data_IF_086836707546
#
_entry.id   IF_086836707546
#
_cell.length_a   1.000
_cell.length_b   1.000
_cell.length_c   1.000
_cell.angle_alpha   90.00
_cell.angle_beta   90.00
_cell.angle_gamma   90.00
#
_symmetry.space_group_name_H-M   'P 1'
#
loop_
_entity.id
_entity.type
_entity.pdbx_description
1 polymer ?
#
# COMPACT_ATOMS: atom_id res chain seq x y z
N UNK A 1 -7.28 -44.84 0.56
CA UNK A 1 -6.47 -44.05 -0.24
C UNK A 1 -7.09 -42.42 -0.21
N UNK A 2 -6.43 -41.27 0.22
CA UNK A 2 -7.39 -40.13 0.44
C UNK A 2 -6.80 -39.34 -0.76
N UNK A 3 -6.94 -38.98 -1.84
CA UNK A 3 -6.85 -38.70 -2.82
C UNK A 3 -7.13 -36.94 -2.56
N UNK A 4 -5.16 -36.30 -2.85
CA UNK A 4 -5.03 -35.15 -2.42
C UNK A 4 -5.57 -34.15 -3.64
N UNK A 5 -6.53 -33.25 -2.20
CA UNK A 5 -7.07 -32.24 -2.85
C UNK A 5 -6.09 -31.20 -4.01
N UNK A 6 -5.76 -31.53 -4.97
CA UNK A 6 -5.10 -30.03 -5.89
C UNK A 6 -6.38 -29.23 -6.42
N UNK A 7 -6.24 -28.76 -5.34
CA UNK A 7 -7.35 -27.05 -5.28
C UNK A 7 -5.70 -26.38 -5.23
N UNK A 8 -4.86 -25.46 -6.40
CA UNK A 8 -4.55 -24.76 -6.47
C UNK A 8 -4.69 -24.57 -7.79
N UNK A 9 -5.71 -23.27 -8.61
CA UNK A 9 -5.72 -22.40 -9.64
C UNK A 9 -4.13 -22.21 -10.41
N UNK A 10 -4.31 -23.03 -11.52
CA UNK A 10 -3.15 -23.37 -12.00
C UNK A 10 -2.78 -21.72 -13.18
N UNK A 11 -3.64 -20.57 -12.25
CA UNK A 11 -3.40 -18.93 -13.46
C UNK A 11 -2.23 -18.29 -13.14
N UNK A 12 -1.48 -18.71 -12.53
CA UNK A 12 0.03 -17.37 -12.18
C UNK A 12 1.61 -18.57 -12.65
N UNK A 13 1.63 -18.28 -13.95
CA UNK A 13 2.82 -18.58 -14.99
C UNK A 13 3.73 -18.23 -14.01
N UNK A 14 4.52 -19.06 -14.38
CA UNK A 14 6.51 -18.40 -13.72
C UNK A 14 6.55 -16.93 -14.26
N UNK A 15 6.44 -17.08 -15.52
CA UNK A 15 6.44 -15.72 -15.71
C UNK A 15 5.87 -14.13 -14.94
N UNK A 16 4.26 -14.49 -14.86
CA UNK A 16 4.18 -13.70 -14.04
C UNK A 16 4.38 -13.13 -12.81
N UNK A 17 5.26 -14.70 -11.96
CA UNK A 17 5.65 -14.47 -10.57
C UNK A 17 6.96 -13.89 -10.77
N UNK A 18 8.02 -13.72 -12.11
CA UNK A 18 8.63 -12.99 -12.44
C UNK A 18 8.34 -11.37 -12.69
N UNK A 19 7.73 -11.00 -13.40
CA UNK A 19 7.06 -9.87 -13.21
C UNK A 19 6.69 -8.98 -11.98
N UNK A 20 5.85 -9.53 -11.35
CA UNK A 20 5.33 -9.59 -10.00
C UNK A 20 6.86 -9.44 -9.47
N UNK A 21 7.08 -10.35 -8.64
CA UNK A 21 8.96 -9.35 -8.83
C UNK A 21 9.84 -8.51 -8.67
N UNK A 22 10.15 -8.31 -10.21
CA UNK A 22 10.37 -7.68 -10.81
C UNK A 22 9.71 -6.20 -10.46
N UNK A 23 8.49 -6.03 -10.59
CA UNK A 23 7.99 -4.59 -10.17
C UNK A 23 7.74 -4.32 -8.76
N UNK A 24 8.16 -5.39 -7.74
CA UNK A 24 8.05 -5.33 -6.36
C UNK A 24 9.50 -4.99 -6.41
N UNK A 25 10.27 -5.14 -6.74
CA UNK A 25 11.77 -4.94 -6.46
C UNK A 25 12.66 -3.31 -7.00
N UNK A 26 11.85 -3.28 -7.92
CA UNK A 26 12.10 -1.95 -9.03
C UNK A 26 11.07 -0.15 -9.11
N UNK A 27 9.93 -0.86 -8.79
CA UNK A 27 9.10 0.19 -8.90
C UNK A 27 8.54 0.84 -7.48
N UNK A 28 8.44 -0.33 -6.26
CA UNK A 28 7.90 0.23 -5.11
C UNK A 28 9.10 0.24 -3.82
N UNK A 29 9.06 0.89 -2.91
CA UNK A 29 9.67 0.82 -1.97
C UNK A 29 8.23 0.43 -0.64
N UNK A 30 9.11 -0.45 -0.18
CA UNK A 30 8.43 -0.85 1.45
C UNK A 30 8.32 0.34 2.95
N UNK A 31 7.51 0.82 2.67
CA UNK A 31 7.53 2.16 4.18
C UNK A 31 6.50 1.31 5.55
N UNK A 32 7.96 0.76 6.06
CA UNK A 32 7.26 -0.03 7.45
C UNK A 32 6.49 1.08 8.48
N UNK A 33 5.47 1.53 8.44
CA UNK A 33 4.74 2.24 9.34
C UNK A 33 4.28 1.45 10.68
N UNK A 34 4.42 2.38 11.64
CA UNK A 34 4.31 1.89 13.06
C UNK A 34 3.03 2.84 14.05
N UNK A 35 1.85 2.41 14.08
CA UNK A 35 0.24 3.31 14.29
C UNK A 35 0.36 2.59 16.12
N UNK A 36 -0.36 3.29 16.49
CA UNK A 36 -0.44 2.91 17.63
C UNK A 36 -1.93 1.94 17.35
N UNK A 37 -2.11 0.77 18.30
CA UNK A 37 -3.27 0.08 18.39
C UNK A 37 -4.24 0.95 18.67
N UNK A 38 -5.67 0.48 16.89
CA UNK A 38 -6.82 0.82 17.11
C UNK A 38 -7.09 2.23 15.49
N UNK A 39 -5.76 2.78 15.82
CA UNK A 39 -5.67 3.90 14.94
C UNK A 39 -5.34 3.20 13.34
N UNK A 40 -5.01 2.19 12.95
CA UNK A 40 -5.53 1.56 11.99
C UNK A 40 -7.07 1.23 11.35
N UNK A 41 -7.69 1.18 12.08
CA UNK A 41 -9.14 0.83 11.91
C UNK A 41 -9.61 2.32 11.58
N UNK A 42 -9.35 2.91 12.13
CA UNK A 42 -9.62 4.90 11.93
C UNK A 42 -9.01 5.13 10.79
N UNK A 43 -7.78 4.71 10.28
CA UNK A 43 -7.34 4.79 8.88
C UNK A 43 -7.68 4.33 7.32
N UNK A 44 -8.49 3.20 8.17
CA UNK A 44 -9.13 2.13 6.80
C UNK A 44 -10.46 2.81 7.09
N UNK A 45 -11.59 2.86 7.87
CA UNK A 45 -12.91 3.53 7.91
C UNK A 45 -12.64 4.64 6.94
N UNK A 46 -11.93 5.51 7.09
CA UNK A 46 -11.32 7.04 6.42
C UNK A 46 -11.24 6.61 4.88
N UNK A 47 -10.34 6.08 4.64
CA UNK A 47 -10.25 5.40 3.49
C UNK A 47 -10.94 4.81 2.55
N UNK A 48 -12.24 4.02 3.16
CA UNK A 48 -13.24 3.56 2.91
C UNK A 48 -14.05 4.10 2.59
N UNK A 49 -14.51 5.51 2.92
CA UNK A 49 -15.29 6.58 3.62
C UNK A 49 -14.74 7.40 1.74
N UNK A 50 -13.59 7.84 1.60
CA UNK A 50 -12.99 7.95 0.38
C UNK A 50 -13.15 7.19 -0.80
N UNK A 51 -13.48 6.01 -0.65
CA UNK A 51 -13.48 5.22 -1.90
C UNK A 51 -11.97 4.29 -1.99
N UNK A 52 -11.38 5.03 -1.40
CA UNK A 52 -9.97 4.68 -1.73
C UNK A 52 -9.24 3.21 -0.77
N UNK A 53 -8.11 2.65 -1.57
CA UNK A 53 -7.49 1.91 -0.51
C UNK A 53 -6.81 2.43 0.38
N UNK A 54 -6.43 1.69 1.76
CA UNK A 54 -5.38 2.40 3.16
C UNK A 54 -4.27 2.36 2.27
N UNK A 55 -3.66 1.84 1.62
CA UNK A 55 -2.00 2.22 0.96
C UNK A 55 -2.51 3.51 0.18
N UNK A 56 -3.11 3.98 -1.10
CA UNK A 56 -3.82 5.10 -1.60
C UNK A 56 -3.86 6.31 -0.86
N UNK A 57 -4.22 6.00 0.01
CA UNK A 57 -4.84 6.77 1.41
C UNK A 57 -3.62 7.41 1.90
N UNK A 58 -2.64 6.62 2.29
CA UNK A 58 -1.42 7.13 3.30
C UNK A 58 -0.62 7.36 2.21
N UNK A 59 0.00 7.37 0.99
CA UNK A 59 0.85 8.11 -0.04
C UNK A 59 -0.18 9.25 -0.19
N UNK A 60 -1.41 9.62 -0.57
CA UNK A 60 -2.03 10.88 -0.82
C UNK A 60 -1.70 11.77 0.25
N UNK A 61 -1.79 11.19 1.59
CA UNK A 61 -1.58 12.17 3.18
C UNK A 61 -0.02 12.47 2.95
N UNK A 62 0.52 11.40 2.40
CA UNK A 62 2.44 12.05 2.41
C UNK A 62 2.54 12.91 1.71
N UNK A 63 1.77 13.05 0.63
CA UNK A 63 2.49 13.81 -0.75
C UNK A 63 1.77 15.27 -0.28
N UNK A 64 0.23 15.13 0.10
CA UNK A 64 -0.19 16.32 0.69
C UNK A 64 0.49 17.04 2.02
N UNK A 65 1.13 16.11 2.67
CA UNK A 65 1.53 17.14 4.24
C UNK A 65 3.18 17.16 3.63
N UNK A 66 3.76 16.85 2.64
CA UNK A 66 5.56 17.55 2.17
C UNK A 66 4.95 18.61 1.50
N UNK A 67 3.86 18.54 0.39
CA UNK A 67 3.29 20.03 -0.16
C UNK A 67 2.97 21.16 0.60
N UNK A 68 2.12 21.04 1.90
CA UNK A 68 1.80 21.70 2.79
C UNK A 68 2.86 21.94 3.94
N UNK A 69 4.18 21.11 4.18
CA UNK A 69 5.08 21.85 4.37
C UNK A 69 6.05 22.73 3.81
N UNK A 70 5.77 22.35 2.50
CA UNK A 70 6.67 23.07 1.41
C UNK A 70 6.61 24.33 0.90
N UNK A 71 5.03 24.52 1.32
CA UNK A 71 4.38 26.14 1.25
C UNK A 71 4.73 26.85 2.54
N UNK A 72 4.59 26.10 3.85
CA UNK A 72 4.56 26.57 5.07
C UNK A 72 6.66 27.38 5.47
N UNK A 73 7.36 26.82 4.19
CA UNK A 73 8.66 26.76 4.22
C UNK A 73 8.99 28.36 3.61
N UNK A 74 7.90 28.67 3.24
CA UNK A 74 7.98 29.94 1.81
C UNK A 74 7.54 31.32 2.55
N UNK A 75 6.86 30.58 3.65
CA UNK A 75 6.02 32.04 4.25
C UNK A 75 6.81 31.46 5.75
N UNK A 76 7.69 31.35 6.12
CA UNK A 76 8.70 32.08 7.53
C UNK A 76 10.29 32.23 6.92
N UNK A 77 10.43 33.15 5.69
CA UNK A 77 11.74 33.96 5.73
C UNK A 77 11.37 34.92 5.40
#
# INVERSE_FOLDING_TARGET
MPEEKRSTYSGQTEARRRASAKYLKEAVEDVRIRVPKGQKAVIKAHAESQGESMNDFVVRAIDEAIEQDAGKSSAEE
#
